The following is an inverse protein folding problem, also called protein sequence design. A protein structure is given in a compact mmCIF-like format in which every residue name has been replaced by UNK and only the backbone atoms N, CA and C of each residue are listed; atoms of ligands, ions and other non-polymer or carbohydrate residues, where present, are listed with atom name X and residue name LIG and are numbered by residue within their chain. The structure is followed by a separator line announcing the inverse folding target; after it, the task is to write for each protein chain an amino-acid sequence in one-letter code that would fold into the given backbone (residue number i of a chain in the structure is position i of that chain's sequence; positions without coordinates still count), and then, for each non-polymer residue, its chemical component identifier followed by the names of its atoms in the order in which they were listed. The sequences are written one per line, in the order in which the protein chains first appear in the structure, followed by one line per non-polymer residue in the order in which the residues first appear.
data_IF_368572316809
#
_entry.id   IF_368572316809
#
_cell.length_a   1.000
_cell.length_b   1.000
_cell.length_c   1.000
_cell.angle_alpha   90.00
_cell.angle_beta   90.00
_cell.angle_gamma   90.00
#
_symmetry.space_group_name_H-M   'P 1'
#
loop_
_entity.id
_entity.type
_entity.pdbx_description
1 polymer ?
#
# COMPACT_ATOMS: atom_id res chain seq x y z
N UNK A 1 1.73 21.09 50.74
CA UNK A 1 0.56 20.30 50.66
C UNK A 1 1.04 19.49 49.13
N UNK A 2 1.37 18.43 48.31
CA UNK A 2 1.20 17.90 47.73
C UNK A 2 0.26 16.68 47.73
N UNK A 3 -0.97 16.20 46.95
CA UNK A 3 -2.15 15.64 46.12
C UNK A 3 -1.69 14.47 45.34
N UNK A 4 -2.16 13.62 46.22
CA UNK A 4 -2.35 12.20 45.39
C UNK A 4 -1.76 11.46 44.48
N UNK A 5 -1.81 10.07 44.83
CA UNK A 5 -0.77 8.95 44.49
C UNK A 5 -1.67 8.16 43.57
N UNK A 6 -0.99 8.01 42.36
CA UNK A 6 -0.34 6.40 41.74
C UNK A 6 -2.13 5.84 41.48
N UNK A 7 -2.12 5.43 39.94
CA UNK A 7 -2.24 3.91 39.33
C UNK A 7 -2.61 4.09 37.67
N UNK A 8 -1.63 3.49 37.13
CA UNK A 8 -1.80 2.21 36.13
C UNK A 8 -3.14 1.79 35.74
N UNK A 9 -2.91 1.37 34.37
CA UNK A 9 -4.12 0.44 33.71
C UNK A 9 -3.04 -0.32 32.90
N UNK A 10 -1.99 -0.85 32.76
CA UNK A 10 -1.90 -1.84 32.09
C UNK A 10 -2.80 -2.61 31.82
N UNK A 11 -3.19 -3.28 30.61
CA UNK A 11 -4.16 -3.94 30.58
C UNK A 11 -3.69 -5.46 29.94
N UNK A 12 -3.24 -6.11 30.68
CA UNK A 12 -3.03 -7.53 30.36
C UNK A 12 -4.48 -8.23 30.57
N UNK A 13 -5.20 -8.30 29.27
CA UNK A 13 -5.93 -9.55 28.81
C UNK A 13 -5.38 -10.63 28.66
N UNK A 14 -6.27 -11.72 29.79
CA UNK A 14 -5.55 -12.96 29.73
C UNK A 14 -5.93 -14.23 28.38
N UNK A 15 -5.49 -14.89 28.47
CA UNK A 15 -5.44 -16.09 27.37
C UNK A 15 -6.58 -16.98 27.76
N UNK A 16 -7.72 -17.17 27.66
CA UNK A 16 -8.73 -18.30 27.57
C UNK A 16 -8.73 -19.47 26.34
N UNK A 17 -8.23 -20.54 26.41
CA UNK A 17 -8.02 -21.84 26.52
C UNK A 17 -9.64 -22.41 26.00
N UNK A 18 -10.21 -22.49 24.77
CA UNK A 18 -11.32 -23.58 24.43
C UNK A 18 -10.58 -24.34 23.32
N UNK A 19 -10.51 -25.46 23.34
CA UNK A 19 -10.30 -26.53 22.73
C UNK A 19 -11.66 -26.73 22.01
N UNK A 20 -11.19 -26.36 20.54
CA UNK A 20 -12.47 -26.89 19.65
C UNK A 20 -12.00 -26.49 18.34
N UNK A 21 -11.58 -27.47 17.52
CA UNK A 21 -11.03 -26.93 16.30
C UNK A 21 -11.54 -25.75 15.31
N UNK A 22 -11.37 -24.73 15.61
CA UNK A 22 -11.42 -23.62 14.57
C UNK A 22 -10.54 -23.66 13.64
N UNK A 23 -10.48 -23.33 12.53
CA UNK A 23 -9.11 -23.43 11.76
C UNK A 23 -8.95 -21.91 11.73
N UNK A 24 -8.12 -21.60 12.49
CA UNK A 24 -7.61 -20.52 12.43
C UNK A 24 -6.93 -20.12 11.23
N UNK A 25 -7.97 -19.35 10.78
CA UNK A 25 -7.39 -18.18 9.42
C UNK A 25 -6.75 -16.96 10.38
N UNK A 26 -5.89 -17.20 9.87
CA UNK A 26 -4.37 -16.43 10.15
C UNK A 26 -5.31 -15.36 9.54
N UNK A 27 -5.16 -13.94 11.10
CA UNK A 27 -5.57 -12.24 11.14
C UNK A 27 -5.49 -12.49 9.45
N UNK A 28 -6.63 -11.73 9.20
CA UNK A 28 -6.70 -11.45 7.73
C UNK A 28 -5.90 -9.94 7.96
N UNK A 29 -4.43 -10.03 8.04
CA UNK A 29 -3.42 -8.54 7.82
C UNK A 29 -4.19 -7.85 6.89
N UNK A 30 -4.71 -6.90 7.74
CA UNK A 30 -5.72 -5.58 7.12
C UNK A 30 -4.05 -4.80 5.69
N UNK A 31 -4.42 -5.56 4.75
CA UNK A 31 -3.21 -5.54 3.78
C UNK A 31 -3.00 -3.62 3.91
N UNK A 32 -2.17 -2.95 4.13
CA UNK A 32 -2.31 -1.56 4.15
C UNK A 32 -1.96 -1.34 2.97
N UNK A 33 -3.38 -0.45 1.99
CA UNK A 33 -3.01 -0.77 0.85
C UNK A 33 -2.86 1.26 1.33
N UNK A 34 -1.28 1.39 0.36
CA UNK A 34 -1.32 3.09 0.18
C UNK A 34 -2.73 3.33 -1.02
N UNK A 35 -3.13 4.21 -0.80
CA UNK A 35 -4.35 4.86 -1.63
C UNK A 35 -3.22 5.98 -2.55
N UNK A 36 -3.40 6.39 -3.72
CA UNK A 36 -3.09 7.56 -4.75
C UNK A 36 -3.70 7.98 -4.99
N UNK A 37 -4.38 9.10 -5.47
CA UNK A 37 -5.18 9.82 -6.67
C UNK A 37 -4.86 10.08 -8.09
N UNK A 38 -3.49 9.51 -8.19
CA UNK A 38 -3.10 9.60 -9.20
C UNK A 38 -1.58 9.12 -9.42
N UNK A 39 -1.73 8.33 -10.35
CA UNK A 39 0.26 8.20 -10.81
C UNK A 39 0.21 8.11 -12.53
N UNK A 40 1.51 7.91 -12.93
CA UNK A 40 1.97 8.00 -14.41
C UNK A 40 3.54 6.85 -14.36
N UNK A 41 2.63 5.90 -15.50
CA UNK A 41 3.93 5.18 -15.67
C UNK A 41 4.20 5.00 -16.98
N UNK A 42 5.63 4.77 -17.31
CA UNK A 42 5.26 4.36 -19.18
C UNK A 42 6.18 3.10 -19.03
N UNK A 43 5.55 2.54 -19.99
CA UNK A 43 5.60 0.58 -20.64
C UNK A 43 6.26 0.89 -22.03
N UNK A 44 6.86 -0.37 -22.12
CA UNK A 44 7.26 -0.89 -23.33
C UNK A 44 7.00 -1.37 -24.01
N UNK A 45 5.38 -2.20 -23.63
CA UNK A 45 4.30 -2.86 -24.12
C UNK A 45 2.95 -2.97 -23.64
N UNK A 46 1.99 -3.15 -24.30
CA UNK A 46 0.73 -3.30 -23.86
C UNK A 46 0.49 -4.46 -23.32
N UNK A 47 0.58 -5.63 -22.88
CA UNK A 47 0.34 -7.19 -21.56
C UNK A 47 0.94 -6.40 -20.51
N UNK A 48 1.63 -5.52 -20.01
CA UNK A 48 1.99 -5.18 -18.36
C UNK A 48 2.05 -3.57 -18.42
N UNK A 49 0.81 -2.84 -18.71
CA UNK A 49 1.18 -1.36 -19.17
C UNK A 49 1.48 -0.48 -17.62
N UNK A 50 1.37 -1.13 -16.66
CA UNK A 50 1.75 -0.69 -14.92
C UNK A 50 2.67 -1.29 -14.87
N UNK A 51 4.00 -1.56 -15.24
CA UNK A 51 5.07 -2.26 -14.58
C UNK A 51 5.97 -1.56 -13.62
N UNK A 52 5.53 0.13 -13.79
CA UNK A 52 6.31 0.44 -12.62
C UNK A 52 5.25 2.07 -12.06
N UNK A 53 5.11 2.84 -11.47
CA UNK A 53 4.51 4.57 -11.41
C UNK A 53 5.20 5.49 -10.63
N UNK A 54 5.20 6.41 -11.28
CA UNK A 54 5.32 7.31 -10.22
C UNK A 54 4.10 8.62 -9.42
N UNK A 55 4.01 8.82 -8.73
CA UNK A 55 3.17 9.63 -8.02
C UNK A 55 4.01 10.67 -7.49
N UNK A 56 2.96 11.95 -7.18
CA UNK A 56 3.39 12.67 -6.30
C UNK A 56 2.99 11.93 -4.77
N UNK A 57 4.24 11.92 -3.62
CA UNK A 57 3.96 11.61 -2.39
C UNK A 57 3.37 12.35 -1.22
N UNK A 58 2.59 13.58 -1.64
CA UNK A 58 1.28 14.18 -0.97
C UNK A 58 0.31 13.96 -1.66
N UNK A 59 0.15 12.96 -3.25
CA UNK A 59 -1.64 12.33 -3.64
C UNK A 59 -1.38 10.97 -3.09
N UNK A 60 -0.54 10.59 -2.32
CA UNK A 60 -0.67 9.14 -1.77
C UNK A 60 -0.31 8.96 -0.48
N UNK A 61 -1.20 8.34 0.37
CA UNK A 61 -1.14 8.16 1.94
C UNK A 61 0.26 7.32 2.18
N UNK A 62 1.23 7.36 1.69
CA UNK A 62 2.43 6.15 1.67
C UNK A 62 3.16 6.62 2.89
N UNK A 63 3.06 5.24 3.62
CA UNK A 63 4.19 5.04 4.87
C UNK A 63 4.77 3.60 4.14
N UNK A 64 5.87 3.89 4.57
CA UNK A 64 6.72 2.84 4.52
C UNK A 64 6.32 1.59 5.07
N UNK A 65 5.69 0.90 4.99
CA UNK A 65 5.64 -0.98 5.57
C UNK A 65 6.18 -1.91 5.08
N UNK A 66 7.17 -1.43 4.44
CA UNK A 66 8.20 -2.60 3.86
C UNK A 66 7.24 -2.90 2.10
N UNK A 67 7.71 -4.18 2.31
CA UNK A 67 7.44 -5.02 0.95
C UNK A 67 6.23 -6.18 1.30
N UNK A 68 5.81 -6.69 0.15
CA UNK A 68 4.97 -5.94 -0.80
C UNK A 68 4.43 -5.01 -0.78
N UNK A 69 4.37 -3.96 -1.50
CA UNK A 69 3.74 -2.70 -1.56
C UNK A 69 2.50 -2.82 -1.88
N UNK A 70 1.08 -2.65 -1.57
CA UNK A 70 -0.39 -2.74 -2.27
C UNK A 70 -0.98 -1.30 -2.37
N UNK A 71 -1.39 -0.95 -3.61
CA UNK A 71 -1.55 0.45 -3.91
C UNK A 71 -2.87 0.26 -4.74
N UNK A 72 -3.77 1.07 -4.21
CA UNK A 72 -5.27 1.94 -5.00
C UNK A 72 -5.05 3.12 -5.24
N UNK A 73 -5.05 2.55 -6.60
CA UNK A 73 -4.88 4.39 -7.59
C UNK A 73 -5.96 4.69 -8.53
N UNK A 74 -6.55 5.84 -8.19
CA UNK A 74 -7.77 6.18 -8.37
C UNK A 74 -7.81 6.42 -10.17
N UNK A 75 -6.82 6.86 -10.28
CA UNK A 75 -6.46 7.43 -11.83
C UNK A 75 -5.22 6.77 -12.07
N UNK A 76 -4.60 5.63 -12.69
CA UNK A 76 -3.40 5.13 -13.77
C UNK A 76 -3.29 5.69 -14.97
N UNK A 77 -2.15 6.87 -15.10
CA UNK A 77 -1.98 7.00 -16.57
C UNK A 77 -0.61 6.39 -17.12
N UNK A 78 -0.70 5.38 -18.04
CA UNK A 78 0.04 4.84 -18.62
C UNK A 78 0.35 5.30 -19.50
N UNK A 79 2.08 5.44 -19.98
CA UNK A 79 2.42 6.02 -21.86
C UNK A 79 3.12 4.63 -22.05
N UNK A 80 2.51 3.69 -23.15
CA UNK A 80 3.19 2.98 -23.98
C UNK A 80 4.17 3.41 -25.58
N UNK A 81 5.01 3.45 -25.10
CA UNK A 81 6.40 3.92 -26.05
C UNK A 81 6.05 3.80 -27.51
N UNK A 82 5.06 2.68 -27.65
CA UNK A 82 4.72 2.00 -29.22
C UNK A 82 3.16 2.06 -29.47
N UNK A 83 2.53 2.67 -28.38
CA UNK A 83 0.85 1.86 -27.83
C UNK A 83 0.17 3.18 -27.34
N UNK A 84 0.38 4.66 -27.45
CA UNK A 84 -0.05 5.55 -26.74
C UNK A 84 -0.29 6.09 -25.22
N UNK A 85 -0.94 6.78 -24.91
CA UNK A 85 -1.49 6.30 -23.71
C UNK A 85 -2.71 6.16 -23.05
N UNK A 86 -2.73 5.08 -21.64
CA UNK A 86 -3.44 5.00 -21.30
C UNK A 86 -4.49 5.37 -20.05
N UNK A 87 -5.16 5.16 -19.33
CA UNK A 87 -5.95 5.67 -18.39
C UNK A 87 -6.94 4.51 -18.17
N UNK A 88 -6.59 4.18 -16.56
CA UNK A 88 -7.11 3.11 -15.77
C UNK A 88 -7.52 4.10 -14.60
N UNK A 89 -9.61 3.50 -14.17
CA UNK A 89 -9.51 3.95 -12.92
C UNK A 89 -9.58 3.08 -11.86
N UNK A 90 -9.28 3.18 -11.03
CA UNK A 90 -9.70 2.14 -9.60
C UNK A 90 -8.51 1.07 -9.62
N UNK A 91 -7.09 1.46 -10.44
CA UNK A 91 -6.35 0.25 -10.22
C UNK A 91 -5.75 -0.38 -9.02
N UNK A 92 -5.87 -1.68 -9.04
CA UNK A 92 -5.16 -1.97 -7.46
C UNK A 92 -3.65 -2.52 -8.03
N UNK A 93 -3.03 -2.19 -7.62
CA UNK A 93 -1.55 -3.04 -7.98
C UNK A 93 -0.74 -3.38 -6.42
N UNK A 94 0.22 -4.62 -7.10
CA UNK A 94 1.20 -5.03 -6.04
C UNK A 94 2.21 -4.75 -6.38
N UNK A 95 3.29 -3.92 -5.89
CA UNK A 95 4.86 -3.71 -5.98
C UNK A 95 6.16 -4.24 -5.01
N UNK A 96 6.62 -4.75 -5.93
CA UNK A 96 7.93 -5.04 -5.02
C UNK A 96 9.04 -4.22 -4.09
N UNK A 97 8.49 -3.36 -4.48
CA UNK A 97 9.41 -1.80 -4.29
C UNK A 97 8.70 -0.94 -4.67
N UNK A 98 8.69 0.44 -3.47
CA UNK A 98 8.00 1.69 -3.33
C UNK A 98 9.46 2.27 -2.36
N UNK A 99 9.61 3.34 -3.26
CA UNK A 99 10.87 4.63 -2.34
C UNK A 99 9.91 6.10 -2.41
N UNK A 100 10.23 6.72 -1.22
CA UNK A 100 9.68 8.24 -1.20
C UNK A 100 11.38 8.75 -1.38
N UNK A 101 11.43 9.15 -2.87
CA UNK A 101 12.34 10.30 -3.29
C UNK A 101 12.24 11.66 -2.42
N UNK A 102 13.46 12.10 -2.46
CA UNK A 102 13.96 13.44 -1.80
C UNK A 102 13.21 14.84 -2.40
N UNK A 103 12.91 14.72 -3.75
CA UNK A 103 11.65 15.44 -4.52
C UNK A 103 10.42 15.22 -4.53
N UNK A 104 10.14 14.53 -3.56
CA UNK A 104 8.72 14.28 -2.96
C UNK A 104 7.78 14.08 -3.81
N UNK A 105 8.64 13.13 -4.86
CA UNK A 105 7.79 11.69 -5.88
C UNK A 105 8.19 10.38 -4.86
N UNK A 106 6.87 9.81 -4.89
CA UNK A 106 7.02 7.90 -4.78
C UNK A 106 7.10 7.67 -5.93
N UNK A 107 8.41 6.17 -6.11
CA UNK A 107 8.44 5.69 -7.32
C UNK A 107 8.34 4.39 -6.92
N UNK A 108 7.55 3.67 -7.11
CA UNK A 108 6.85 2.43 -7.17
C UNK A 108 7.26 1.43 -8.64
N UNK A 109 7.85 0.34 -8.21
CA UNK A 109 7.93 -0.95 -9.22
C UNK A 109 7.80 -2.08 -9.31
N UNK A 110 8.23 -2.96 -9.93
CA UNK A 110 8.18 -4.30 -10.38
C UNK A 110 6.67 -4.93 -9.80
N UNK A 111 5.69 -4.13 -10.56
CA UNK A 111 4.62 -3.74 -9.89
C UNK A 111 3.64 -4.68 -10.50
N UNK A 112 2.60 -5.49 -10.81
CA UNK A 112 1.71 -6.44 -11.21
C UNK A 112 0.18 -5.95 -10.71
N UNK A 113 -0.31 -5.46 -11.78
CA UNK A 113 -1.94 -5.05 -11.61
C UNK A 113 -3.01 -6.06 -12.68
N UNK A 114 -3.83 -6.69 -11.76
CA UNK A 114 -4.36 -7.49 -12.33
C UNK A 114 -5.73 -7.29 -13.43
#
# INVERSE_FOLDING_TARGET
MPRLRRALAVTAAAAAATAGGLIAGTPAQAATSVHCTATSSTAFNTVNIFPNFSASLSACDFADTGAPYRFTIDVATSHVVSGGTYVTYGLTSTCSSATALINGTLFAASCLSP
#
